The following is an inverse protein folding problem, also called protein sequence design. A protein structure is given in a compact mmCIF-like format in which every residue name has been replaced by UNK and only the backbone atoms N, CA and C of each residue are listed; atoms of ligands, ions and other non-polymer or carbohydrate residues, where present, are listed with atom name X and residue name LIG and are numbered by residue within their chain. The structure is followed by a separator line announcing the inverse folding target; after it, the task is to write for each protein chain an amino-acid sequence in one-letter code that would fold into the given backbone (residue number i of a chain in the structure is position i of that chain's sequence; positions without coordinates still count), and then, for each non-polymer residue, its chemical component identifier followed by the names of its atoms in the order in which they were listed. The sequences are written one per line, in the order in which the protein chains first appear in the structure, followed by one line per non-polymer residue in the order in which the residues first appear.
data_IF_590883851409
#
_entry.id   IF_590883851409
#
_cell.length_a   1.000
_cell.length_b   1.000
_cell.length_c   1.000
_cell.angle_alpha   90.00
_cell.angle_beta   90.00
_cell.angle_gamma   90.00
#
_symmetry.space_group_name_H-M   'P 1'
#
loop_
_entity.id
_entity.type
_entity.pdbx_description
1 polymer ?
#
# COMPACT_ATOMS: atom_id res chain seq x y z
N UNK A 1 -9.51 -2.09 9.67
CA UNK A 1 -8.08 -1.86 10.54
C UNK A 1 -7.99 -0.22 10.17
N UNK A 2 -8.35 0.96 10.85
CA UNK A 2 -8.10 1.97 9.73
C UNK A 2 -6.65 2.83 10.94
N UNK A 3 -5.83 2.81 10.63
CA UNK A 3 -4.77 3.89 10.88
C UNK A 3 -5.18 5.58 11.10
N UNK A 4 -4.96 5.68 12.20
CA UNK A 4 -5.59 7.19 12.25
C UNK A 4 -4.08 8.16 13.28
N UNK A 5 -4.48 9.46 13.44
CA UNK A 5 -2.91 10.39 13.82
C UNK A 5 -3.36 11.60 13.48
N UNK A 6 -3.15 12.14 12.71
CA UNK A 6 -3.78 13.95 12.56
C UNK A 6 -5.39 14.10 12.90
N UNK A 7 -5.74 14.57 13.80
CA UNK A 7 -7.92 14.38 14.39
C UNK A 7 -8.42 13.30 14.50
N UNK A 8 -7.36 12.23 14.80
CA UNK A 8 -7.55 10.92 15.37
C UNK A 8 -9.10 11.12 15.70
N UNK A 9 -9.29 11.86 16.91
CA UNK A 9 -10.71 12.00 17.46
C UNK A 9 -11.77 11.77 16.93
N UNK A 10 -11.61 12.75 15.72
CA UNK A 10 -12.65 12.58 15.17
C UNK A 10 -13.09 11.37 14.27
N UNK A 11 -12.48 9.89 14.49
CA UNK A 11 -12.50 8.74 13.53
C UNK A 11 -12.84 7.91 15.39
N UNK A 12 -13.17 8.27 16.45
CA UNK A 12 -13.81 7.38 17.07
C UNK A 12 -15.22 6.75 16.94
N UNK A 13 -15.80 8.08 16.53
CA UNK A 13 -17.25 7.22 16.08
C UNK A 13 -17.23 5.87 15.13
N UNK A 14 -16.44 5.79 13.84
CA UNK A 14 -16.59 4.79 13.55
C UNK A 14 -16.18 3.33 14.06
N UNK A 15 -15.79 3.16 14.92
CA UNK A 15 -15.47 1.57 16.24
C UNK A 15 -17.35 1.00 16.25
N UNK A 16 -17.92 2.10 16.53
CA UNK A 16 -19.48 2.11 16.84
C UNK A 16 -20.15 1.89 15.90
N UNK A 17 -19.96 2.98 14.74
CA UNK A 17 -20.55 2.94 13.34
C UNK A 17 -20.52 1.37 12.63
N UNK A 18 -19.43 1.04 12.60
CA UNK A 18 -19.00 -0.02 11.52
C UNK A 18 -18.62 -1.44 12.51
N UNK A 19 -19.37 -2.41 12.68
CA UNK A 19 -19.20 -3.48 13.72
C UNK A 19 -17.63 -4.08 13.46
N UNK A 20 -16.71 -4.47 13.94
CA UNK A 20 -15.39 -5.12 13.39
C UNK A 20 -14.45 -3.86 12.93
N UNK A 21 -14.62 -2.82 12.74
CA UNK A 21 -13.56 -1.91 12.04
C UNK A 21 -13.04 -1.68 13.86
N UNK A 22 -11.67 -1.52 13.66
CA UNK A 22 -10.35 -1.57 15.02
C UNK A 22 -9.84 -0.25 14.10
N UNK A 23 -9.59 0.91 15.40
CA UNK A 23 -8.64 1.95 15.04
C UNK A 23 -7.41 1.68 15.48
N UNK A 24 -5.98 2.24 15.22
CA UNK A 24 -4.66 2.16 15.31
C UNK A 24 -4.39 3.42 15.15
N UNK A 25 -3.88 3.95 16.49
CA UNK A 25 -3.23 4.96 16.71
C UNK A 25 -1.43 5.09 15.78
N UNK A 26 -1.57 6.53 15.05
CA UNK A 26 -0.08 6.46 15.01
C UNK A 26 0.72 7.41 15.53
N UNK A 27 1.00 7.19 16.49
CA UNK A 27 2.15 8.60 17.44
C UNK A 27 3.13 9.12 16.29
N UNK A 28 3.34 8.83 15.68
CA UNK A 28 4.25 9.57 14.75
C UNK A 28 4.23 9.90 13.49
N UNK A 29 2.68 10.42 13.01
CA UNK A 29 2.66 10.60 12.06
C UNK A 29 2.81 12.19 11.06
N UNK A 30 3.46 13.01 12.37
CA UNK A 30 3.71 14.44 12.31
C UNK A 30 5.43 14.59 11.76
N UNK A 31 5.74 13.16 12.19
CA UNK A 31 7.45 12.63 12.47
C UNK A 31 7.74 12.24 11.37
N UNK A 32 7.44 11.22 11.03
CA UNK A 32 7.86 10.54 10.09
C UNK A 32 6.91 10.37 9.13
N UNK A 33 7.34 9.71 7.55
CA UNK A 33 6.56 9.31 6.74
C UNK A 33 5.96 8.26 6.35
N UNK A 34 4.60 7.73 5.58
CA UNK A 34 3.67 6.93 5.78
C UNK A 34 4.28 5.16 6.73
N UNK A 35 5.55 4.75 6.29
CA UNK A 35 5.86 3.49 7.05
C UNK A 35 5.59 3.50 8.01
N UNK A 36 5.26 4.64 8.79
CA UNK A 36 4.76 4.65 10.48
C UNK A 36 3.78 4.23 10.36
N UNK A 37 2.50 4.53 9.70
CA UNK A 37 1.05 3.95 9.59
C UNK A 37 1.19 2.81 8.88
N UNK A 38 1.79 2.05 8.42
CA UNK A 38 2.10 0.79 8.44
C UNK A 38 3.02 -0.57 9.33
N UNK A 39 4.17 0.50 9.76
CA UNK A 39 4.69 0.02 10.89
C UNK A 39 3.95 -0.11 12.40
N UNK A 40 2.70 0.67 12.86
CA UNK A 40 1.82 0.57 13.56
C UNK A 40 0.73 -1.03 13.05
N UNK A 41 0.48 -1.21 12.17
CA UNK A 41 -0.53 -1.79 11.86
C UNK A 41 0.24 -3.52 11.40
N UNK A 42 1.62 -3.26 11.31
CA UNK A 42 2.38 -4.66 11.36
C UNK A 42 1.59 -6.07 11.61
N UNK A 43 0.86 -6.15 12.81
CA UNK A 43 0.33 -7.28 13.35
C UNK A 43 -1.18 -7.82 12.20
N UNK A 44 -1.28 -7.06 11.26
CA UNK A 44 -2.96 -7.30 10.52
C UNK A 44 -1.92 -7.39 8.97
N UNK A 45 -1.12 -7.68 8.72
CA UNK A 45 -0.48 -7.96 7.28
C UNK A 45 -1.29 -9.42 6.15
N UNK A 46 -0.94 -10.50 7.59
CA UNK A 46 -1.49 -11.80 6.79
C UNK A 46 -2.94 -11.57 6.38
N UNK A 47 -2.76 -11.88 5.19
CA UNK A 47 -4.34 -11.99 3.56
C UNK A 47 -4.68 -10.94 3.91
N UNK A 48 -3.97 -9.37 3.74
CA UNK A 48 -4.77 -8.36 3.62
C UNK A 48 -4.51 -7.48 2.67
N UNK A 49 -5.40 -6.62 2.80
CA UNK A 49 -5.80 -5.61 1.27
C UNK A 49 -5.32 -4.92 1.78
N UNK A 50 -4.26 -3.19 1.59
CA UNK A 50 -3.94 -2.41 2.22
C UNK A 50 -4.55 -1.14 1.47
N UNK A 51 -5.20 -0.37 1.39
CA UNK A 51 -5.73 1.22 1.21
C UNK A 51 -5.09 2.29 1.67
N UNK A 52 -4.80 2.80 0.88
CA UNK A 52 -5.05 4.49 1.46
C UNK A 52 -5.90 4.99 1.70
N UNK A 53 -6.29 6.48 3.06
CA UNK A 53 -6.86 7.07 3.42
C UNK A 53 -7.42 7.58 2.29
N UNK A 54 -7.54 8.36 1.06
CA UNK A 54 -7.01 9.50 0.45
C UNK A 54 -7.83 9.05 -0.79
N UNK A 55 -8.45 7.48 -1.16
CA UNK A 55 -9.00 6.82 -2.14
C UNK A 55 -10.22 6.92 -2.12
N UNK A 56 -11.23 7.47 -3.05
CA UNK A 56 -12.45 6.60 -3.29
C UNK A 56 -12.61 5.52 -4.30
N UNK A 57 -13.42 4.34 -3.81
CA UNK A 57 -13.71 3.33 -4.69
C UNK A 57 -14.91 3.04 -5.35
N UNK A 58 -14.94 3.14 -6.64
CA UNK A 58 -16.14 3.26 -7.28
C UNK A 58 -16.95 2.15 -8.04
N UNK A 59 -15.83 1.47 -7.65
CA UNK A 59 -15.53 -0.16 -8.53
C UNK A 59 -15.86 -1.33 -7.43
N UNK A 60 -16.19 -1.80 -6.37
CA UNK A 60 -15.58 -2.79 -5.61
C UNK A 60 -15.08 -3.88 -5.52
N UNK A 61 -15.14 -4.58 -7.13
CA UNK A 61 -14.92 -5.42 -7.53
C UNK A 61 -13.10 -5.50 -7.64
N UNK A 62 -12.14 -4.32 -7.59
CA UNK A 62 -11.21 -4.34 -7.54
C UNK A 62 -10.76 -4.36 -5.92
N UNK A 63 -11.37 -4.71 -5.18
CA UNK A 63 -10.84 -5.33 -3.85
C UNK A 63 -11.49 -6.51 -3.72
N UNK A 64 -11.85 -7.25 -4.45
CA UNK A 64 -12.13 -8.43 -4.19
C UNK A 64 -10.93 -9.65 -4.00
N UNK A 65 -11.54 -10.28 -1.91
CA UNK A 65 -10.41 -10.86 -1.48
C UNK A 65 -9.82 -12.05 -2.10
N UNK A 66 -10.07 -12.67 -2.85
CA UNK A 66 -9.40 -13.39 -3.79
C UNK A 66 -8.18 -13.68 -4.61
N UNK A 67 -7.39 -13.83 -4.09
CA UNK A 67 -6.01 -13.79 -4.68
C UNK A 67 -4.72 -14.89 -4.25
N UNK A 68 -4.04 -15.38 -5.00
CA UNK A 68 -3.01 -16.32 -4.83
C UNK A 68 -1.51 -15.38 -4.92
N UNK A 69 -1.47 -14.17 -5.27
CA UNK A 69 0.13 -13.49 -5.47
C UNK A 69 -0.26 -12.07 -4.40
N UNK A 70 0.91 -12.11 -3.88
CA UNK A 70 0.87 -10.82 -3.14
C UNK A 70 1.02 -9.73 -4.45
N UNK A 71 0.95 -8.42 -4.45
CA UNK A 71 1.12 -7.17 -5.37
C UNK A 71 0.04 -6.04 -5.20
N UNK A 72 0.26 -5.05 -6.45
CA UNK A 72 -0.53 -3.92 -6.21
C UNK A 72 -1.32 -3.99 -7.53
N UNK A 73 -2.42 -2.89 -7.45
CA UNK A 73 -3.62 -2.25 -8.49
C UNK A 73 -2.58 -1.89 -9.39
N UNK A 74 -2.93 -1.72 -10.86
CA UNK A 74 -2.07 -1.19 -11.26
C UNK A 74 -2.86 -0.82 -12.84
N UNK A 75 -2.87 -0.03 -13.69
CA UNK A 75 -3.27 0.55 -14.61
C UNK A 75 -2.18 1.04 -15.69
N UNK A 76 -2.23 0.23 -16.81
CA UNK A 76 -2.10 0.23 -17.97
C UNK A 76 -1.51 1.40 -18.38
N UNK A 77 -0.42 2.24 -18.81
CA UNK A 77 -0.78 3.57 -19.98
C UNK A 77 0.84 3.60 -20.76
N UNK A 78 0.20 4.20 -21.46
CA UNK A 78 1.14 4.44 -22.92
C UNK A 78 1.85 5.82 -22.98
N UNK A 79 1.50 6.65 -21.92
CA UNK A 79 1.28 8.14 -22.13
C UNK A 79 2.35 8.01 -20.94
N UNK A 80 3.12 9.39 -20.70
CA UNK A 80 4.39 10.01 -20.35
C UNK A 80 3.71 10.04 -19.10
N UNK A 81 3.85 9.66 -17.45
CA UNK A 81 3.81 9.95 -16.27
C UNK A 81 5.12 9.94 -15.58
N UNK A 82 4.59 11.03 -14.23
CA UNK A 82 5.70 11.27 -13.13
C UNK A 82 4.99 9.67 -11.86
N UNK A 83 4.20 9.13 -11.76
CA UNK A 83 3.96 8.29 -11.10
C UNK A 83 4.71 6.90 -11.02
N UNK A 84 4.98 5.95 -9.94
CA UNK A 84 5.36 5.13 -10.28
C UNK A 84 5.23 3.90 -10.93
N UNK A 85 5.81 3.26 -11.97
CA UNK A 85 5.72 2.74 -12.65
C UNK A 85 6.27 1.19 -13.00
N UNK A 86 5.83 0.41 -13.31
CA UNK A 86 5.98 -1.21 -12.86
C UNK A 86 6.27 -1.31 -14.58
N UNK A 87 7.40 -1.94 -13.97
CA UNK A 87 7.79 -3.42 -15.37
C UNK A 87 7.37 -4.55 -15.07
N UNK A 88 6.55 -5.50 -15.79
CA UNK A 88 6.22 -6.69 -15.17
C UNK A 88 6.11 -7.97 -16.77
N UNK A 89 6.90 -8.48 -16.20
CA UNK A 89 7.72 -9.85 -16.89
C UNK A 89 7.17 -11.57 -16.34
N UNK A 90 6.06 -11.86 -17.54
CA UNK A 90 5.19 -13.13 -16.87
C UNK A 90 4.46 -12.91 -15.65
N UNK A 91 4.04 -11.74 -15.61
CA UNK A 91 3.15 -11.82 -14.46
C UNK A 91 3.94 -11.46 -13.23
N UNK A 92 4.91 -11.16 -13.02
CA UNK A 92 5.69 -10.54 -12.09
C UNK A 92 6.31 -8.94 -12.05
N UNK A 93 6.35 -8.91 -11.29
CA UNK A 93 6.93 -7.08 -11.70
C UNK A 93 8.43 -7.48 -11.24
N UNK A 94 9.02 -7.17 -12.27
CA UNK A 94 10.86 -6.72 -12.17
C UNK A 94 11.53 -5.53 -12.19
N UNK A 95 10.62 -4.69 -11.74
CA UNK A 95 10.99 -3.11 -11.60
C UNK A 95 10.31 -2.62 -11.76
N UNK A 96 10.52 -1.10 -10.81
CA UNK A 96 9.53 0.25 -10.88
C UNK A 96 10.48 1.22 -10.83
N UNK A 97 10.19 2.52 -11.84
CA UNK A 97 10.59 3.35 -11.66
C UNK A 97 9.70 4.57 -10.59
N UNK A 98 10.37 5.17 -10.07
CA UNK A 98 9.66 6.16 -8.93
C UNK A 98 9.58 7.71 -9.66
N UNK A 99 10.30 8.32 -10.44
CA UNK A 99 10.04 9.27 -11.50
C UNK A 99 9.41 9.01 -12.76
N UNK A 100 8.55 8.34 -12.80
CA UNK A 100 7.56 7.58 -14.11
C UNK A 100 8.26 7.06 -14.93
N UNK A 101 8.25 7.43 -16.37
CA UNK A 101 8.34 7.03 -17.47
C UNK A 101 7.05 7.38 -18.75
N UNK A 102 7.37 6.21 -19.55
CA UNK A 102 6.25 6.19 -20.83
C UNK A 102 6.14 4.62 -21.01
N UNK A 103 4.84 4.23 -20.93
CA UNK A 103 4.28 2.44 -21.18
C UNK A 103 4.96 2.27 -20.14
N UNK A 104 4.09 1.48 -19.35
CA UNK A 104 4.33 0.60 -18.35
C UNK A 104 2.72 0.64 -17.53
N UNK A 105 3.26 -0.40 -16.08
CA UNK A 105 1.96 -0.39 -15.71
C UNK A 105 2.43 0.91 -14.30
N UNK A 106 1.18 1.86 -14.21
CA UNK A 106 1.27 2.73 -12.75
C UNK A 106 1.01 1.99 -11.77
N UNK A 107 1.37 2.13 -10.26
CA UNK A 107 1.38 1.94 -9.41
C UNK A 107 -0.12 2.63 -8.95
N UNK A 108 -0.98 1.82 -8.07
CA UNK A 108 -2.04 2.55 -6.91
C UNK A 108 -1.93 2.30 -5.79
N UNK A 109 -2.14 2.90 -5.22
CA UNK A 109 -1.72 2.47 -3.16
C UNK A 109 -2.79 1.59 -3.02
N UNK A 110 -3.62 0.70 -3.75
CA UNK A 110 -4.20 -0.67 -3.42
C UNK A 110 -2.99 -2.04 -3.72
N UNK A 111 -3.21 -2.65 -2.31
CA UNK A 111 -2.54 -3.58 -2.65
C UNK A 111 -2.83 -4.97 -1.79
N UNK A 112 -2.43 -6.10 -1.98
CA UNK A 112 -2.33 -7.14 -1.42
C UNK A 112 -1.54 -7.88 -0.83
N UNK A 113 -1.96 -8.83 0.24
CA UNK A 113 -0.71 -9.25 0.52
C UNK A 113 -0.87 -10.65 0.99
N UNK A 114 -0.28 -12.02 0.93
CA UNK A 114 -0.53 -13.40 1.33
C UNK A 114 0.21 -13.62 2.66
N UNK A 115 -0.57 -14.10 3.53
CA UNK A 115 -0.27 -14.43 4.85
C UNK A 115 1.25 -14.75 4.87
N UNK A 116 2.15 -15.45 3.74
CA UNK A 116 3.17 -15.47 3.73
C UNK A 116 4.42 -13.95 3.80
N UNK A 117 3.95 -13.40 2.50
CA UNK A 117 4.41 -12.18 2.00
C UNK A 117 4.06 -11.26 3.37
N UNK A 118 3.06 -11.30 4.25
CA UNK A 118 2.40 -9.85 4.98
C UNK A 118 3.29 -10.86 6.23
N UNK A 119 3.87 -11.79 6.81
CA UNK A 119 4.36 -11.79 7.63
C UNK A 119 6.24 -11.69 7.49
N UNK A 120 6.42 -11.75 6.01
CA UNK A 120 7.48 -11.41 5.97
C UNK A 120 7.85 -9.89 5.74
N UNK A 121 6.89 -8.87 5.03
CA UNK A 121 6.55 -7.74 5.65
C UNK A 121 7.03 -6.91 6.56
N UNK A 122 5.97 -7.88 7.77
CA UNK A 122 5.83 -7.11 9.31
C UNK A 122 7.83 -7.17 9.50
N UNK A 123 7.85 -7.98 9.21
CA UNK A 123 9.72 -8.54 9.67
C UNK A 123 10.52 -7.34 9.14
N UNK A 124 10.19 -6.99 7.68
CA UNK A 124 11.20 -5.99 7.14
C UNK A 124 10.64 -4.16 7.10
N UNK A 125 9.62 -4.72 8.11
CA UNK A 125 9.18 -3.42 8.36
C UNK A 125 9.89 -2.84 9.61
N UNK A 126 9.48 -3.69 11.04
CA UNK A 126 10.59 -3.63 12.01
C UNK A 126 12.44 -3.87 11.53
N UNK A 127 12.74 -4.12 10.72
CA UNK A 127 14.09 -4.16 10.26
C UNK A 127 14.54 -2.18 9.86
N UNK A 128 13.13 -1.75 8.95
CA UNK A 128 13.75 -0.78 8.75
C UNK A 128 13.44 0.67 9.72
N UNK A 129 12.18 0.63 9.96
CA UNK A 129 11.79 1.34 11.20
C UNK A 129 12.39 1.06 12.70
N UNK A 130 12.94 0.08 13.21
CA UNK A 130 13.26 -0.17 14.08
C UNK A 130 14.81 0.05 14.53
N UNK A 131 15.35 -0.50 13.35
CA UNK A 131 16.29 -1.29 13.24
C UNK A 131 17.41 -0.33 12.68
N UNK A 132 16.78 0.19 11.51
CA UNK A 132 17.99 1.01 10.63
C UNK A 132 17.07 2.54 11.08
N UNK A 133 16.31 2.76 11.58
CA UNK A 133 15.84 4.09 11.86
C UNK A 133 15.11 4.25 10.06
N UNK A 134 14.99 4.02 9.18
CA UNK A 134 14.55 4.58 8.34
C UNK A 134 13.33 4.84 8.27
N UNK A 135 12.88 5.89 8.50
CA UNK A 135 11.77 6.44 9.09
C UNK A 135 10.94 7.54 8.42
N UNK A 136 11.62 8.41 6.84
CA UNK A 136 11.06 9.14 5.86
C UNK A 136 10.74 8.36 4.90
N UNK A 137 10.96 6.92 4.56
CA UNK A 137 10.60 6.29 3.39
C UNK A 137 9.01 6.17 3.14
N UNK A 138 8.35 5.67 1.99
CA UNK A 138 6.98 5.01 1.61
C UNK A 138 7.20 3.74 2.27
N UNK A 139 5.94 3.38 3.19
CA UNK A 139 6.25 2.17 3.42
C UNK A 139 6.20 0.85 1.96
N UNK A 140 5.57 1.58 0.84
CA UNK A 140 5.58 0.48 -0.50
C UNK A 140 7.44 0.47 -0.68
N UNK A 141 8.05 1.07 -0.32
CA UNK A 141 9.59 0.80 -0.81
C UNK A 141 9.96 0.14 0.18
N UNK A 142 9.75 -0.37 0.68
CA UNK A 142 9.93 -1.73 1.55
C UNK A 142 9.91 -2.96 0.50
N UNK A 143 9.18 -3.18 0.57
CA UNK A 143 8.82 -4.51 -0.36
C UNK A 143 9.37 -4.16 -2.25
N UNK A 144 9.19 -2.79 -2.72
CA UNK A 144 9.87 -2.65 -4.07
C UNK A 144 11.32 -2.50 -4.10
N UNK A 145 11.72 -1.38 -3.39
CA UNK A 145 13.16 -1.17 -3.40
C UNK A 145 13.98 -1.70 -2.32
N UNK A 146 13.22 -2.06 -0.89
CA UNK A 146 14.35 -2.38 -0.11
C UNK A 146 15.14 -3.15 0.38
N UNK A 147 13.83 -4.64 0.17
CA UNK A 147 13.91 -6.36 -0.30
C UNK A 147 13.58 -6.52 -1.51
N UNK A 148 13.53 -6.00 -2.93
CA UNK A 148 12.92 -6.54 -4.27
C UNK A 148 13.12 -7.69 -4.63
N UNK A 149 14.60 -8.76 -3.69
CA UNK A 149 14.59 -10.07 -4.05
C UNK A 149 13.85 -10.99 -3.26
N UNK A 150 13.38 -10.80 -2.45
CA UNK A 150 12.71 -11.07 -0.99
C UNK A 150 10.93 -11.27 -1.51
N UNK A 151 10.46 -10.76 -2.36
CA UNK A 151 9.14 -10.64 -2.97
C UNK A 151 9.02 -10.73 -4.48
N UNK A 152 8.00 -11.83 -5.07
CA UNK A 152 7.48 -12.18 -6.10
C UNK A 152 6.04 -11.54 -6.93
N UNK A 153 6.29 -10.02 -5.90
CA UNK A 153 4.88 -9.14 -6.25
C UNK A 153 4.29 -9.59 -7.96
N UNK A 154 2.99 -9.37 -8.10
CA UNK A 154 2.28 -9.23 -9.40
C UNK A 154 1.69 -8.14 -9.36
N UNK A 155 0.75 -8.17 -10.52
CA UNK A 155 0.04 -6.71 -10.36
C UNK A 155 -1.37 -7.48 -10.69
N UNK A 156 -2.79 -6.24 -10.37
CA UNK A 156 -4.00 -6.42 -10.39
C UNK A 156 -4.59 -5.19 -11.53
N UNK A 157 -4.79 -5.82 -12.79
CA UNK A 157 -5.18 -4.76 -13.52
C UNK A 157 -6.47 -4.16 -13.36
N UNK A 158 -6.41 -2.89 -13.61
CA UNK A 158 -7.93 -2.05 -13.35
C UNK A 158 -8.06 -0.77 -14.49
N UNK A 159 -8.64 -0.04 -14.33
CA UNK A 159 -9.18 0.92 -15.00
C UNK A 159 -9.01 1.93 -14.11
N UNK A 160 -8.74 3.09 -14.50
CA UNK A 160 -8.12 4.44 -14.19
C UNK A 160 -9.39 4.89 -13.56
N UNK A 161 -10.66 4.97 -14.19
CA UNK A 161 -11.74 5.27 -13.61
C UNK A 161 -12.13 4.10 -12.53
N UNK A 162 -11.99 3.35 -11.93
CA UNK A 162 -12.07 2.53 -11.25
C UNK A 162 -11.86 3.18 -9.32
N UNK A 163 -10.87 3.94 -9.06
CA UNK A 163 -10.71 4.93 -8.54
C UNK A 163 -10.81 6.38 -8.34
N UNK A 164 -10.64 7.61 -7.73
CA UNK A 164 -10.44 8.47 -7.29
C UNK A 164 -9.39 8.73 -6.30
N UNK A 165 -8.43 9.75 -6.50
CA UNK A 165 -7.59 10.24 -5.32
C UNK A 165 -7.88 11.54 -4.98
N UNK A 166 -7.89 11.76 -3.72
CA UNK A 166 -8.66 13.04 -3.44
C UNK A 166 -7.73 14.13 -2.98
N UNK A 167 -7.19 14.62 -3.27
CA UNK A 167 -5.88 15.83 -3.70
C UNK A 167 -6.64 16.72 -1.86
N UNK A 168 -5.94 16.50 -1.42
CA UNK A 168 -5.59 17.38 0.06
C UNK A 168 -5.15 18.81 0.25
N UNK A 169 -5.40 19.56 -0.12
CA UNK A 169 -5.18 20.92 -0.53
C UNK A 169 -4.86 21.65 0.32
#
# INVERSE_FOLDING_TARGET
YVVVGYLKEQFQTLEEEYPGLKLIDNPWYDTCNNIASLYVAREHLENAIILDGDQIIYHPEILAPEFERSGYNSVWTDDETDEWLQTVENGIVTGCSRTGGKGGWQLYSISRWTAEDGKRLKGHLEQEFEVKKNRQIYWDDVAMFCYPKEYQLGIRPMKAEDIIEVAVS
#
